data_IF_642088225585
#
_entry.id   IF_642088225585
#
_cell.length_a   1.000
_cell.length_b   1.000
_cell.length_c   1.000
_cell.angle_alpha   90.00
_cell.angle_beta   90.00
_cell.angle_gamma   90.00
#
_symmetry.space_group_name_H-M   'P 1'
#
loop_
_entity.id
_entity.type
_entity.pdbx_description
1 polymer ?
#
# COMPACT_ATOMS: atom_id res chain seq x y z
N UNK A 1 9.61 -17.82 15.94
CA UNK A 1 10.68 -17.85 16.59
C UNK A 1 11.24 -16.57 16.46
N UNK A 2 11.00 -15.42 17.58
CA UNK A 2 11.69 -14.06 17.38
C UNK A 2 12.44 -13.85 18.39
N UNK A 3 13.62 -13.45 18.07
CA UNK A 3 14.54 -12.98 19.11
C UNK A 3 15.16 -11.67 18.65
N UNK A 4 14.82 -10.74 20.15
CA UNK A 4 14.76 -9.41 20.06
C UNK A 4 16.46 -9.08 20.92
N UNK A 5 17.38 -8.74 19.82
CA UNK A 5 18.57 -8.37 21.17
C UNK A 5 18.63 -6.50 21.26
N UNK A 6 18.56 -6.57 22.44
CA UNK A 6 18.64 -4.73 23.38
C UNK A 6 20.21 -4.43 22.99
N UNK A 7 20.22 -3.34 23.56
CA UNK A 7 21.21 -2.55 22.96
C UNK A 7 22.77 -2.94 24.17
N UNK A 8 21.87 -3.56 25.79
CA UNK A 8 22.95 -4.14 26.76
C UNK A 8 23.42 -5.38 26.07
N UNK A 9 22.91 -5.86 24.97
CA UNK A 9 23.24 -7.37 24.70
C UNK A 9 23.03 -8.73 25.12
N UNK A 10 21.53 -7.81 25.69
CA UNK A 10 20.56 -9.33 26.38
C UNK A 10 19.35 -9.57 25.46
N UNK A 11 19.08 -10.76 24.82
CA UNK A 11 18.34 -11.28 24.27
C UNK A 11 16.58 -11.36 24.55
N UNK A 12 15.38 -11.03 24.10
CA UNK A 12 14.24 -11.62 24.63
C UNK A 12 13.84 -11.93 23.53
N UNK A 13 13.13 -13.76 24.33
CA UNK A 13 12.87 -14.20 22.83
C UNK A 13 11.18 -14.56 23.05
N UNK A 14 10.46 -14.69 21.72
CA UNK A 14 9.49 -14.77 21.53
C UNK A 14 8.46 -16.25 20.72
N UNK A 15 7.67 -16.84 21.24
CA UNK A 15 7.49 -18.06 20.87
C UNK A 15 6.03 -17.81 20.80
N UNK A 16 5.64 -17.24 18.90
CA UNK A 16 4.70 -16.65 18.31
C UNK A 16 3.63 -18.07 18.29
N UNK A 17 3.91 -18.98 17.78
CA UNK A 17 2.67 -20.19 17.67
C UNK A 17 2.99 -20.40 16.18
N UNK A 18 2.52 -19.31 15.15
CA UNK A 18 2.80 -18.98 13.86
C UNK A 18 3.47 -18.41 13.10
N UNK A 19 4.08 -19.06 11.69
CA UNK A 19 4.65 -17.70 11.45
C UNK A 19 4.83 -16.56 10.54
N UNK A 20 2.97 -16.52 10.23
CA UNK A 20 2.75 -15.65 10.32
C UNK A 20 2.50 -13.95 11.13
N UNK A 21 2.24 -14.44 12.36
CA UNK A 21 2.00 -13.60 13.82
C UNK A 21 3.63 -13.20 13.94
N UNK A 22 4.78 -14.01 13.28
CA UNK A 22 6.17 -13.58 13.98
C UNK A 22 6.73 -12.81 12.99
N UNK A 23 6.06 -12.48 11.51
CA UNK A 23 6.27 -11.63 10.72
C UNK A 23 5.85 -9.86 11.17
N UNK A 24 4.36 -9.99 11.54
CA UNK A 24 3.76 -9.07 11.56
C UNK A 24 4.69 -8.06 13.13
N UNK A 25 5.21 -9.02 14.21
CA UNK A 25 5.68 -8.73 15.16
C UNK A 25 6.73 -8.10 14.47
N UNK A 26 7.65 -8.98 13.91
CA UNK A 26 8.81 -8.47 13.38
C UNK A 26 8.92 -6.98 12.83
N UNK A 27 7.73 -7.08 12.08
CA UNK A 27 7.58 -5.44 11.37
C UNK A 27 7.32 -4.56 12.41
N UNK A 28 6.68 -4.88 13.69
CA UNK A 28 6.16 -3.87 14.57
C UNK A 28 7.15 -2.86 15.27
N UNK A 29 8.04 -4.16 15.49
CA UNK A 29 9.12 -4.05 16.28
C UNK A 29 10.38 -3.09 15.44
N UNK A 30 10.30 -3.26 13.88
CA UNK A 30 11.37 -2.22 13.23
C UNK A 30 10.31 -0.42 12.95
N UNK A 31 9.23 -0.50 13.15
CA UNK A 31 8.62 0.34 12.86
C UNK A 31 8.60 1.64 13.98
N UNK A 32 8.57 0.33 15.41
CA UNK A 32 8.66 1.61 16.50
C UNK A 32 10.05 1.84 16.78
N UNK A 33 11.37 1.05 16.40
CA UNK A 33 13.11 1.33 16.63
C UNK A 33 12.72 2.79 15.67
N UNK A 34 12.15 2.63 14.68
CA UNK A 34 12.32 4.06 13.22
C UNK A 34 11.65 5.09 13.93
N UNK A 35 10.61 5.38 14.29
CA UNK A 35 9.65 5.92 15.28
C UNK A 35 10.45 7.05 16.22
N UNK A 36 10.84 5.87 17.50
CA UNK A 36 12.06 6.60 18.19
C UNK A 36 13.48 6.98 17.80
N UNK A 37 14.18 6.64 17.14
CA UNK A 37 14.96 7.63 16.21
C UNK A 37 14.61 9.03 15.28
N UNK A 38 13.26 8.78 15.22
CA UNK A 38 12.60 10.21 14.18
C UNK A 38 12.81 10.85 15.43
N UNK A 39 11.72 10.80 16.68
CA UNK A 39 11.55 11.21 17.64
C UNK A 39 12.65 11.90 18.34
N UNK A 40 13.59 10.86 18.59
CA UNK A 40 15.04 11.33 19.27
C UNK A 40 15.60 12.98 18.07
N UNK A 41 15.89 12.54 17.00
CA UNK A 41 15.90 13.90 15.87
C UNK A 41 15.15 14.81 15.82
N UNK A 42 14.26 14.85 16.20
CA UNK A 42 13.08 16.01 16.22
C UNK A 42 13.34 16.82 17.95
N UNK A 43 13.98 15.94 18.61
CA UNK A 43 14.24 16.91 19.93
C UNK A 43 15.39 17.37 20.21
N UNK A 44 15.98 17.58 19.06
CA UNK A 44 17.47 18.49 19.06
C UNK A 44 18.78 18.20 20.12
N UNK A 45 18.45 16.78 20.17
CA UNK A 45 19.70 16.06 20.98
C UNK A 45 20.71 15.21 19.85
N UNK A 46 21.57 16.98 19.33
CA UNK A 46 22.82 16.43 18.52
C UNK A 46 23.81 17.40 19.48
N UNK A 47 24.95 16.44 19.83
CA UNK A 47 25.82 17.02 20.61
C UNK A 47 26.88 17.82 19.50
N UNK A 48 27.76 18.97 20.07
CA UNK A 48 28.26 20.17 19.27
C UNK A 48 28.62 19.34 18.01
N UNK A 49 28.56 19.74 16.97
CA UNK A 49 29.19 19.83 15.46
C UNK A 49 29.45 21.03 14.53
N UNK A 50 30.69 21.12 15.03
CA UNK A 50 31.16 22.83 13.94
C UNK A 50 31.19 22.37 12.74
N UNK A 51 30.60 23.45 12.09
CA UNK A 51 30.90 23.52 10.53
C UNK A 51 30.01 24.07 9.49
N UNK A 52 29.62 24.97 9.19
CA UNK A 52 28.89 25.42 7.95
C UNK A 52 28.92 25.04 6.68
N UNK A 53 28.21 23.77 5.82
CA UNK A 53 28.25 24.00 4.76
C UNK A 53 27.35 24.91 3.99
N UNK A 54 28.02 25.74 2.85
CA UNK A 54 28.05 26.58 2.14
C UNK A 54 27.52 25.74 0.79
N UNK A 55 26.03 26.07 0.40
CA UNK A 55 26.23 26.00 -1.45
C UNK A 55 25.75 25.39 -2.14
N UNK A 56 24.56 24.60 -2.11
CA UNK A 56 24.31 24.35 -3.88
C UNK A 56 22.61 24.18 -4.05
N UNK A 57 22.35 25.44 -4.80
CA UNK A 57 21.30 25.31 -5.90
C UNK A 57 20.80 23.77 -6.43
N UNK A 58 19.99 23.87 -5.90
CA UNK A 58 19.25 22.30 -6.38
C UNK A 58 18.01 22.79 -6.59
N UNK A 59 18.20 22.83 -8.39
CA UNK A 59 16.81 22.82 -8.91
C UNK A 59 16.63 21.38 -9.45
N UNK A 60 15.57 21.08 -8.45
CA UNK A 60 15.29 19.55 -8.39
C UNK A 60 14.00 20.47 -8.16
N UNK A 61 13.13 20.43 -9.36
CA UNK A 61 11.96 20.68 -10.13
C UNK A 61 10.95 19.46 -9.81
N UNK A 62 11.15 18.52 -8.75
CA UNK A 62 9.93 17.51 -7.51
C UNK A 62 8.82 16.85 -8.79
N UNK A 63 9.02 15.92 -9.17
CA UNK A 63 8.32 14.81 -9.62
C UNK A 63 7.54 14.60 -8.46
N UNK A 64 8.42 14.77 -7.34
CA UNK A 64 7.05 14.67 -5.97
C UNK A 64 6.03 15.96 -5.81
N UNK A 65 5.62 16.51 -6.81
CA UNK A 65 4.54 17.69 -6.86
C UNK A 65 3.21 16.93 -7.44
N UNK A 66 3.34 15.73 -8.43
CA UNK A 66 2.26 15.23 -9.31
C UNK A 66 1.38 14.35 -8.16
N UNK A 67 2.45 13.59 -7.55
CA UNK A 67 2.37 12.55 -6.46
C UNK A 67 1.30 12.68 -5.26
N UNK A 68 1.75 14.37 -4.52
CA UNK A 68 0.99 14.37 -3.75
C UNK A 68 -0.31 15.26 -4.03
N UNK A 69 -0.33 16.43 -5.00
CA UNK A 69 -1.64 16.27 -5.65
C UNK A 69 -3.10 15.33 -5.66
N UNK A 70 -2.41 13.73 -6.53
CA UNK A 70 -3.31 12.87 -6.79
C UNK A 70 -3.71 12.29 -5.19
N UNK A 71 -2.16 12.05 -4.39
CA UNK A 71 -2.96 11.66 -2.85
C UNK A 71 -3.90 12.67 -1.96
N UNK A 72 -3.91 13.95 -2.24
CA UNK A 72 -4.72 14.96 -1.87
C UNK A 72 -6.03 14.89 -2.16
N UNK A 73 -6.07 14.61 -3.71
CA UNK A 73 -7.60 14.44 -4.51
C UNK A 73 -8.14 13.38 -3.58
N UNK A 74 -7.30 11.81 -3.95
CA UNK A 74 -8.17 10.90 -3.29
C UNK A 74 -8.41 10.62 -1.56
N UNK A 75 -7.46 11.23 -0.93
CA UNK A 75 -8.05 11.90 0.51
C UNK A 75 -9.38 12.38 0.39
N UNK A 76 -9.66 13.33 -0.32
CA UNK A 76 -10.77 14.53 -0.36
C UNK A 76 -12.38 13.96 -0.58
N UNK A 77 -11.92 13.03 -1.67
CA UNK A 77 -12.73 12.05 -2.37
C UNK A 77 -13.84 10.72 -1.77
N UNK A 78 -12.36 10.13 -0.69
CA UNK A 78 -12.89 8.92 -0.34
C UNK A 78 -12.63 9.01 0.97
N UNK A 79 -13.83 8.76 1.99
CA UNK A 79 -13.50 9.28 3.30
C UNK A 79 -13.99 7.64 4.34
N UNK A 80 -12.01 7.61 4.29
CA UNK A 80 -12.06 6.33 5.10
C UNK A 80 -11.86 6.94 6.20
N UNK A 81 -12.77 5.85 7.28
CA UNK A 81 -12.35 6.18 8.75
C UNK A 81 -11.47 5.94 9.87
N UNK A 82 -10.04 4.56 8.88
CA UNK A 82 -9.06 4.51 9.50
C UNK A 82 -7.52 5.16 9.02
N UNK A 83 -8.10 5.91 7.82
CA UNK A 83 -6.76 6.53 7.21
C UNK A 83 -6.12 7.95 7.02
N UNK A 84 -4.75 8.24 7.63
CA UNK A 84 -4.33 8.96 8.06
C UNK A 84 -4.88 10.44 7.12
N UNK A 85 -5.25 11.25 7.72
CA UNK A 85 -5.83 12.96 7.31
C UNK A 85 -3.95 13.70 6.74
N UNK A 86 -3.23 13.17 6.98
CA UNK A 86 -2.06 14.39 6.85
C UNK A 86 -1.46 13.49 5.45
N UNK A 87 -1.09 14.51 4.48
CA UNK A 87 -0.63 13.99 3.27
C UNK A 87 0.33 13.63 3.62
N UNK A 88 1.64 14.01 4.23
CA UNK A 88 2.56 12.99 4.73
C UNK A 88 2.83 11.97 5.19
N UNK A 89 1.69 10.89 5.74
CA UNK A 89 1.54 9.82 6.05
C UNK A 89 0.99 9.25 5.14
N UNK A 90 -0.12 9.39 3.80
CA UNK A 90 -0.43 9.12 2.86
C UNK A 90 0.47 9.00 2.07
N UNK A 91 1.39 9.70 1.62
CA UNK A 91 2.87 9.88 0.61
C UNK A 91 3.78 8.58 1.45
N UNK A 92 3.79 8.34 2.73
CA UNK A 92 4.79 7.23 3.31
C UNK A 92 4.23 6.24 3.16
N UNK A 93 3.03 5.60 3.68
CA UNK A 93 2.44 4.76 3.27
C UNK A 93 2.31 4.16 1.94
N UNK A 94 1.50 5.06 0.97
CA UNK A 94 2.27 4.53 -0.35
C UNK A 94 3.36 4.23 -1.26
N UNK A 95 4.73 5.34 -0.23
CA UNK A 95 5.69 4.35 -0.70
C UNK A 95 5.82 3.25 0.15
N UNK A 96 5.53 3.01 0.89
CA UNK A 96 5.91 1.66 1.67
C UNK A 96 5.19 0.44 1.27
N UNK A 97 4.17 0.71 1.02
CA UNK A 97 2.97 -0.41 -0.33
C UNK A 97 3.66 -0.53 -1.82
N UNK A 98 3.77 0.72 -2.63
CA UNK A 98 4.51 0.37 -3.99
C UNK A 98 5.89 -0.72 -3.51
N UNK A 99 7.06 -0.25 -2.39
CA UNK A 99 8.48 -1.37 -2.47
C UNK A 99 7.51 -1.91 -1.42
N UNK A 100 6.73 -2.59 -0.87
CA UNK A 100 6.21 -3.66 -0.81
C UNK A 100 5.82 -4.51 -1.86
N UNK A 101 4.56 -4.57 -2.28
CA UNK A 101 4.30 -4.80 -3.89
C UNK A 101 5.18 -5.28 -4.45
N UNK A 102 6.16 -4.27 -5.04
CA UNK A 102 7.33 -4.78 -6.39
C UNK A 102 7.91 -6.03 -5.56
N UNK A 103 7.97 -6.14 -4.42
CA UNK A 103 8.13 -7.58 -3.59
C UNK A 103 7.56 -9.37 -3.73
N UNK A 104 5.95 -8.73 -4.49
CA UNK A 104 5.31 -9.57 -3.84
C UNK A 104 4.80 -10.03 -2.67
N UNK A 105 3.55 -10.34 -2.64
CA UNK A 105 2.38 -10.29 -1.50
C UNK A 105 1.66 -11.50 -1.47
N UNK A 106 1.20 -12.40 -0.96
CA UNK A 106 0.32 -13.18 -0.68
C UNK A 106 -0.97 -12.53 -0.43
N UNK A 107 -2.11 -12.85 -1.06
CA UNK A 107 -3.73 -12.45 -1.08
C UNK A 107 -4.07 -13.05 -1.02
N UNK A 108 -5.66 -13.34 -0.17
CA UNK A 108 -6.83 -13.90 -1.06
C UNK A 108 -7.63 -13.68 -2.21
N UNK A 109 -7.77 -14.60 -2.94
CA UNK A 109 -8.45 -13.61 -3.91
C UNK A 109 -10.07 -14.60 -3.72
N UNK A 110 -11.41 -14.01 -4.14
CA UNK A 110 -12.53 -14.30 -3.56
C UNK A 110 -12.80 -15.28 -5.77
N UNK A 111 -13.63 -16.36 -5.42
CA UNK A 111 -14.24 -17.13 -6.73
C UNK A 111 -15.42 -17.18 -6.73
N UNK A 112 -16.47 -17.29 -7.74
CA UNK A 112 -17.56 -16.95 -8.09
C UNK A 112 -18.57 -17.59 -7.05
N UNK A 113 -18.14 -18.66 -6.26
CA UNK A 113 -19.05 -19.56 -4.92
C UNK A 113 -18.31 -18.98 -3.91
N UNK A 114 -17.74 -17.94 -4.08
CA UNK A 114 -17.16 -17.05 -2.47
C UNK A 114 -16.04 -17.91 -2.11
N UNK A 115 -15.54 -18.91 -2.35
CA UNK A 115 -14.64 -19.25 -1.72
C UNK A 115 -13.03 -18.84 -1.94
N UNK A 116 -11.89 -19.17 -1.37
CA UNK A 116 -11.12 -18.16 -0.95
C UNK A 116 -10.18 -19.09 -1.62
N UNK A 117 -8.79 -18.55 -2.07
CA UNK A 117 -7.75 -19.19 -2.93
C UNK A 117 -6.43 -17.96 -3.05
N UNK A 118 -5.37 -18.61 -2.33
CA UNK A 118 -4.05 -17.89 -2.70
C UNK A 118 -3.71 -17.67 -3.69
N UNK A 119 -3.33 -16.54 -3.53
CA UNK A 119 -2.36 -15.54 -4.47
C UNK A 119 -1.36 -14.67 -4.42
N UNK A 120 -0.17 -14.95 -4.95
CA UNK A 120 0.82 -13.73 -5.03
C UNK A 120 0.97 -12.97 -6.10
N UNK A 121 0.71 -11.18 -5.45
CA UNK A 121 0.27 -10.28 -6.52
C UNK A 121 1.50 -9.78 -5.96
N UNK A 122 2.00 -8.79 -7.53
CA UNK A 122 3.19 -7.96 -6.78
C UNK A 122 3.04 -7.18 -8.44
N UNK A 123 3.48 -5.93 -8.32
CA UNK A 123 3.85 -4.68 -9.08
C UNK A 123 4.93 -4.89 -9.44
N UNK A 124 4.87 -4.02 -11.01
CA UNK A 124 5.91 -3.92 -11.61
C UNK A 124 7.03 -3.07 -11.43
N UNK A 125 8.22 -2.83 -12.08
CA UNK A 125 9.45 -1.96 -11.54
C UNK A 125 8.88 -0.82 -12.40
N UNK A 126 8.24 -0.56 -12.91
CA UNK A 126 7.47 0.49 -13.28
C UNK A 126 5.88 1.19 -12.59
N UNK A 127 5.48 0.26 -11.64
CA UNK A 127 4.43 0.72 -11.08
C UNK A 127 3.24 0.73 -12.54
N UNK A 128 3.72 -0.13 -13.42
CA UNK A 128 2.15 0.05 -14.68
C UNK A 128 1.81 -1.63 -14.61
N UNK A 129 2.03 -2.61 -14.28
CA UNK A 129 1.21 -3.78 -14.40
C UNK A 129 1.24 -4.04 -12.60
N UNK A 130 -0.32 -5.16 -13.06
CA UNK A 130 -0.29 -5.95 -11.57
C UNK A 130 -0.20 -7.15 -12.07
N UNK A 131 0.70 -8.30 -11.36
CA UNK A 131 1.16 -8.75 -11.19
C UNK A 131 0.60 -10.30 -10.23
N UNK A 132 -0.44 -11.34 -10.97
CA UNK A 132 -0.60 -12.38 -9.98
C UNK A 132 -0.57 -13.40 -10.45
N UNK A 133 -0.24 -14.66 -9.11
CA UNK A 133 0.17 -15.73 -9.64
C UNK A 133 -0.51 -17.06 -8.22
N UNK A 134 -1.05 -18.11 -8.84
CA UNK A 134 -2.02 -18.65 -8.65
C UNK A 134 -1.97 -20.02 -9.29
N UNK A 135 -1.94 -21.60 -8.40
CA UNK A 135 -1.13 -22.69 -9.07
C UNK A 135 -0.87 -22.64 -10.15
N UNK A 136 0.53 -21.95 -10.08
CA UNK A 136 1.54 -22.35 -11.42
C UNK A 136 0.92 -21.14 -12.54
N UNK A 137 -0.02 -20.50 -12.71
CA UNK A 137 -1.00 -19.92 -13.39
C UNK A 137 -0.13 -18.27 -13.56
N UNK A 138 -0.28 -17.33 -13.98
CA UNK A 138 0.24 -15.61 -14.17
C UNK A 138 -0.19 -15.14 -14.99
N UNK A 139 -0.95 -14.58 -14.34
CA UNK A 139 -1.37 -13.18 -15.26
C UNK A 139 -1.07 -11.82 -15.17
N UNK A 140 -0.93 -11.12 -15.95
CA UNK A 140 -0.41 -9.62 -16.06
C UNK A 140 -1.76 -8.53 -16.17
N UNK A 141 -1.95 -7.82 -15.38
CA UNK A 141 -2.97 -6.36 -15.91
C UNK A 141 -2.52 -5.40 -15.46
N UNK A 142 -2.30 -4.84 -16.94
CA UNK A 142 -2.27 -3.45 -16.94
C UNK A 142 -2.40 -2.28 -16.33
N UNK A 143 -1.83 -1.80 -15.55
CA UNK A 143 -2.95 -0.57 -14.57
C UNK A 143 -4.18 0.40 -14.79
N UNK A 144 -3.73 0.66 -16.51
CA UNK A 144 -4.52 1.61 -17.73
C UNK A 144 -5.52 0.52 -17.80
N UNK A 145 -5.99 -0.78 -17.68
CA UNK A 145 -6.86 -1.64 -18.05
C UNK A 145 -8.16 -1.92 -16.57
N UNK A 146 -7.49 -1.22 -15.67
CA UNK A 146 -7.90 -1.53 -14.30
C UNK A 146 -9.32 0.19 -14.65
N UNK A 147 -10.20 -0.33 -14.32
CA UNK A 147 -11.52 1.10 -14.32
C UNK A 147 -11.77 0.98 -12.94
N UNK A 148 -12.12 0.38 -11.81
CA UNK A 148 -12.18 1.08 -10.51
C UNK A 148 -11.99 -0.21 -9.98
N UNK A 149 -11.49 0.46 -8.30
CA UNK A 149 -10.75 0.18 -7.02
C UNK A 149 -12.06 0.83 -6.15
N UNK A 150 -13.14 -0.70 -5.82
CA UNK A 150 -13.90 -0.45 -5.14
C UNK A 150 -13.82 -1.05 -3.62
N UNK A 151 -14.51 -0.23 -2.96
CA UNK A 151 -14.58 -0.70 -1.48
C UNK A 151 -16.11 -2.01 -1.80
N UNK A 152 -16.28 -2.35 -0.48
CA UNK A 152 -17.16 -3.38 -0.46
C UNK A 152 -18.67 -3.25 -0.63
N UNK A 153 -19.19 -1.68 -0.11
CA UNK A 153 -20.15 -1.12 -0.28
C UNK A 153 -20.55 -0.73 -1.92
N UNK A 154 -19.75 -0.49 -2.43
CA UNK A 154 -19.21 0.02 -3.75
C UNK A 154 -19.77 -1.19 -4.92
N UNK A 155 -18.83 -1.95 -4.41
CA UNK A 155 -19.30 -3.71 -4.97
C UNK A 155 -20.23 -4.14 -5.03
N UNK A 156 -21.44 -4.30 -3.77
CA UNK A 156 -22.55 -5.03 -3.38
C UNK A 156 -23.47 -4.58 -4.93
N UNK A 157 -23.15 -3.16 -5.66
CA UNK A 157 -24.31 -2.49 -7.15
C UNK A 157 -23.70 -3.38 -8.29
N UNK A 158 -22.20 -4.45 -7.73
CA UNK A 158 -22.01 -4.75 -9.42
C UNK A 158 -22.91 -6.64 -9.27
N UNK A 159 -23.59 -6.91 -8.47
CA UNK A 159 -24.11 -8.12 -8.47
C UNK A 159 -23.38 -9.41 -8.43
N UNK A 160 -22.06 -9.01 -7.95
CA UNK A 160 -21.01 -10.35 -7.64
C UNK A 160 -21.12 -11.72 -7.61
N UNK A 161 -22.64 -11.89 -6.96
CA UNK A 161 -23.23 -13.36 -6.93
C UNK A 161 -22.50 -14.11 -5.13
N UNK A 162 -21.43 -13.24 -4.88
CA UNK A 162 -21.50 -13.63 -3.28
C UNK A 162 -21.31 -12.99 -2.52
N UNK A 163 -21.57 -13.02 -1.02
CA UNK A 163 -21.73 -12.07 -0.11
C UNK A 163 -20.33 -11.33 0.24
N UNK A 164 -19.70 -9.96 0.10
CA UNK A 164 -19.19 -8.94 0.31
C UNK A 164 -19.33 -8.41 2.12
N UNK A 165 -17.53 -8.44 2.26
CA UNK A 165 -18.00 -7.85 3.67
C UNK A 165 -16.51 -6.27 3.98
N UNK A 166 -16.88 -5.67 4.65
CA UNK A 166 -15.39 -4.34 5.43
C UNK A 166 -14.24 -4.90 4.51
N UNK A 167 -13.81 -5.90 4.31
CA UNK A 167 -12.58 -6.56 4.72
C UNK A 167 -12.38 -7.06 2.94
N UNK A 168 -12.93 -6.78 2.42
CA UNK A 168 -13.20 -6.65 0.54
C UNK A 168 -12.94 -5.88 -0.20
N UNK A 169 -11.82 -5.91 -0.85
CA UNK A 169 -11.22 -4.74 -2.31
C UNK A 169 -11.67 -5.18 -3.55
N UNK A 170 -12.48 -4.34 -4.35
CA UNK A 170 -12.51 -5.38 -5.79
C UNK A 170 -11.98 -4.36 -6.64
N UNK A 171 -11.28 -4.98 -7.63
CA UNK A 171 -10.90 -4.38 -8.42
C UNK A 171 -11.70 -4.70 -10.06
N UNK A 172 -12.24 -3.73 -10.78
CA UNK A 172 -12.92 -4.08 -11.68
C UNK A 172 -12.19 -3.54 -13.17
N UNK A 173 -11.77 -4.23 -13.83
CA UNK A 173 -11.84 -4.00 -15.53
C UNK A 173 -12.32 -3.51 -16.49
N UNK A 174 -11.62 -3.12 -17.28
CA UNK A 174 -12.35 -2.19 -18.72
C UNK A 174 -13.21 -3.64 -19.35
N UNK A 175 -12.45 -4.42 -19.52
CA UNK A 175 -13.37 -6.02 -19.84
C UNK A 175 -14.98 -6.32 -18.70
N UNK A 176 -15.11 -5.56 -18.38
CA UNK A 176 -15.89 -5.61 -17.05
C UNK A 176 -16.09 -6.87 -15.67
N UNK A 177 -14.90 -7.40 -16.23
CA UNK A 177 -14.69 -8.56 -14.89
C UNK A 177 -13.92 -7.86 -13.82
N UNK A 178 -14.58 -8.66 -12.79
CA UNK A 178 -14.33 -8.23 -11.34
C UNK A 178 -13.42 -9.38 -10.42
N UNK A 179 -12.09 -8.63 -10.07
CA UNK A 179 -11.59 -9.65 -8.94
C UNK A 179 -11.46 -8.97 -7.48
N UNK A 180 -12.17 -9.72 -6.55
CA UNK A 180 -12.51 -9.07 -5.39
C UNK A 180 -11.44 -9.96 -4.16
N UNK A 181 -10.56 -9.23 -3.37
CA UNK A 181 -9.47 -9.46 -2.76
C UNK A 181 -10.27 -9.61 -0.94
N UNK A 182 -10.02 -10.34 -0.19
CA UNK A 182 -10.51 -10.69 1.20
C UNK A 182 -8.76 -10.11 1.88
N UNK A 183 -9.29 -9.20 3.11
CA UNK A 183 -7.73 -9.03 3.97
C UNK A 183 -8.06 -9.50 5.39
N UNK A 184 -7.20 -9.69 5.89
CA UNK A 184 -7.19 -10.10 7.57
C UNK A 184 -8.14 -8.72 8.39
N UNK A 185 -7.72 -7.96 8.00
CA UNK A 185 -8.17 -6.44 8.58
C UNK A 185 -8.97 -5.68 7.72
N UNK A 186 -9.42 -4.98 8.23
CA UNK A 186 -10.28 -3.43 7.76
C UNK A 186 -9.27 -2.36 7.03
N UNK A 187 -8.40 -2.01 8.32
CA UNK A 187 -7.34 -1.30 7.84
C UNK A 187 -6.08 -1.86 6.88
N UNK A 188 -6.11 -3.01 6.40
CA UNK A 188 -5.25 -3.26 5.32
C UNK A 188 -5.93 -3.03 3.98
N UNK A 189 -7.60 -3.80 4.04
CA UNK A 189 -8.19 -3.51 3.06
C UNK A 189 -8.59 -1.98 2.19
N UNK A 190 -8.51 -1.33 3.36
CA UNK A 190 -8.28 0.55 3.02
C UNK A 190 -7.29 0.88 2.46
N UNK A 191 -6.71 0.70 3.17
CA UNK A 191 -4.74 0.89 2.34
C UNK A 191 -4.39 0.33 1.26
N UNK A 192 -4.78 -1.11 0.48
CA UNK A 192 -4.94 -1.72 -0.72
C UNK A 192 -5.66 -0.57 -1.36
N UNK A 193 -6.68 -0.06 -1.28
CA UNK A 193 -7.97 0.67 -1.97
C UNK A 193 -7.46 1.66 -1.87
N UNK A 194 -6.70 2.61 -1.22
CA UNK A 194 -6.42 4.32 -1.60
C UNK A 194 -4.90 3.89 -2.14
N UNK A 195 -4.28 3.17 -2.07
CA UNK A 195 -2.88 3.02 -2.70
C UNK A 195 -3.01 2.70 -4.12
N UNK A 196 -3.75 1.37 -4.15
CA UNK A 196 -4.21 1.06 -5.90
C UNK A 196 -4.85 2.04 -6.65
N UNK A 197 -6.14 3.04 -6.09
CA UNK A 197 -6.77 3.87 -6.32
C UNK A 197 -5.65 5.02 -7.07
N UNK A 198 -4.80 5.47 -6.37
CA UNK A 198 -3.67 6.66 -6.31
C UNK A 198 -2.85 6.12 -7.64
N UNK A 199 -2.27 4.43 -7.92
CA UNK A 199 -1.51 4.23 -8.46
C UNK A 199 -2.52 3.96 -10.09
N UNK A 200 -3.72 3.50 -10.13
CA UNK A 200 -4.97 3.62 -11.15
C UNK A 200 -4.61 4.94 -11.79
N UNK A 201 -5.02 6.07 -11.04
CA UNK A 201 -5.28 7.32 -11.25
C UNK A 201 -4.10 7.96 -12.02
N UNK A 202 -2.78 7.33 -11.31
CA UNK A 202 -1.70 8.22 -12.23
C UNK A 202 -0.91 7.82 -13.16
N UNK A 203 -1.83 6.14 -13.63
CA UNK A 203 -1.33 5.81 -14.90
C UNK A 203 -2.54 6.07 -16.08
N UNK A 204 -3.70 6.70 -15.50
CA UNK A 204 -4.76 7.17 -16.32
C UNK A 204 -4.06 8.41 -17.38
N UNK A 205 -4.08 8.02 -18.81
CA UNK A 205 -3.50 9.81 -19.31
C UNK A 205 -4.61 10.22 -19.32
N UNK A 206 -4.18 12.08 -17.97
CA UNK A 206 -5.00 12.64 -18.34
C UNK A 206 -5.21 13.39 -19.88
N UNK A 207 -6.22 13.05 -19.69
CA UNK A 207 -7.16 13.19 -21.44
C UNK A 207 -6.20 14.52 -21.58
N UNK A 208 -4.99 14.16 -22.15
CA UNK A 208 -4.72 15.20 -22.96
C UNK A 208 -5.42 16.20 -23.74
N UNK A 209 -5.34 16.93 -23.33
CA UNK A 209 -5.87 18.37 -24.19
C UNK A 209 -7.51 18.15 -24.61
N UNK A 210 -8.99 18.31 -23.68
CA UNK A 210 -10.12 18.66 -24.87
C UNK A 210 -9.64 19.79 -25.60
N UNK A 211 -9.30 19.78 -26.87
CA UNK A 211 -8.90 20.56 -27.58
C UNK A 211 -10.54 20.28 -28.87
N UNK A 212 -11.20 20.87 -28.50
CA UNK A 212 -12.55 21.23 -29.56
C UNK A 212 -12.44 22.30 -30.22
#
# INVERSE_FOLDING_TARGET
>A
MVVVELAGGACITFHLGHAKPADDFTFFIRLLGSMQRQKRKARGEQGPALGPPRGRDDDARSECSVQTATCQQQLNSTPMSSVANDPKEVKKMFKMFTETMRRGRDFYAMRQDGALYDMECALSKGHDEFRMRWDGQKRTIPLRDMLHIRTCVEARKLGLGFPTDERCATLELQTGECITFKFGHVEACERFILCMRILVEQKRPHFASQGF
#
